data_IF_767505776083
#
_entry.id   IF_767505776083
#
_cell.length_a   1.000
_cell.length_b   1.000
_cell.length_c   1.000
_cell.angle_alpha   90.00
_cell.angle_beta   90.00
_cell.angle_gamma   90.00
#
_symmetry.space_group_name_H-M   'P 1'
#
loop_
_entity.id
_entity.type
_entity.pdbx_description
1 polymer ?
#
# COMPACT_ATOMS: atom_id res chain seq x y z
N UNK A 1 -34.00 28.29 41.11
CA UNK A 1 -33.93 28.41 39.64
C UNK A 1 -32.72 27.89 39.46
N UNK A 2 -32.47 26.86 38.78
CA UNK A 2 -31.70 26.27 37.93
C UNK A 2 -31.03 27.21 37.04
N UNK A 3 -29.61 26.67 36.99
CA UNK A 3 -28.83 27.45 35.63
C UNK A 3 -27.47 25.87 35.44
N UNK A 4 -27.86 25.20 34.85
CA UNK A 4 -27.52 24.33 34.22
C UNK A 4 -26.08 24.47 33.44
N UNK A 5 -24.85 24.88 33.89
CA UNK A 5 -23.67 25.21 32.46
C UNK A 5 -23.58 23.77 31.82
N UNK A 6 -23.95 23.71 30.66
CA UNK A 6 -23.53 22.51 29.61
C UNK A 6 -22.03 22.62 29.82
N UNK A 7 -21.32 21.87 30.38
CA UNK A 7 -19.68 21.54 29.73
C UNK A 7 -19.34 20.75 28.59
N UNK A 8 -19.31 21.33 27.51
CA UNK A 8 -19.03 20.54 26.15
C UNK A 8 -17.93 20.15 26.50
N UNK A 9 -18.34 18.66 26.65
CA UNK A 9 -17.06 17.79 26.21
C UNK A 9 -16.90 17.70 24.97
N UNK A 10 -15.73 17.61 24.44
CA UNK A 10 -15.16 18.07 23.11
C UNK A 10 -14.59 16.92 23.19
N UNK A 11 -14.72 15.36 22.24
CA UNK A 11 -13.66 14.54 22.40
C UNK A 11 -12.69 14.91 21.55
N UNK A 12 -11.55 14.88 22.31
CA UNK A 12 -10.48 15.15 22.19
C UNK A 12 -10.00 14.58 20.96
N UNK A 13 -9.83 14.76 19.52
CA UNK A 13 -9.01 13.73 18.76
C UNK A 13 -7.99 13.32 19.02
N UNK A 14 -7.75 12.19 19.20
CA UNK A 14 -6.43 11.28 19.67
C UNK A 14 -5.41 11.99 18.43
N UNK A 15 -4.53 12.44 19.21
CA UNK A 15 -3.30 13.01 19.46
C UNK A 15 -2.58 12.22 17.88
N UNK A 16 -2.43 12.20 16.69
CA UNK A 16 -1.82 11.43 15.36
C UNK A 16 -0.22 11.47 16.19
N UNK A 17 0.14 10.42 16.56
CA UNK A 17 1.38 10.28 16.78
C UNK A 17 2.37 10.08 16.05
N UNK A 18 2.96 10.85 14.99
CA UNK A 18 3.28 11.00 13.50
C UNK A 18 4.72 9.71 14.14
N UNK A 19 4.04 8.55 13.93
CA UNK A 19 4.96 7.45 13.77
C UNK A 19 6.29 8.07 12.37
N UNK A 20 7.40 7.67 12.81
CA UNK A 20 7.88 7.94 11.46
C UNK A 20 7.86 6.93 10.86
N UNK A 21 8.06 7.72 9.32
CA UNK A 21 7.32 6.95 7.88
C UNK A 21 8.62 5.75 7.55
N UNK A 22 8.27 4.75 7.58
CA UNK A 22 8.98 3.70 7.20
C UNK A 22 10.17 4.37 6.15
N UNK A 23 11.55 3.94 5.72
CA UNK A 23 12.24 4.53 4.88
C UNK A 23 12.21 2.99 4.21
N UNK A 24 11.76 3.30 2.82
CA UNK A 24 11.56 2.44 1.69
C UNK A 24 13.23 2.32 1.06
N UNK A 25 13.26 0.43 0.52
CA UNK A 25 14.56 0.21 -0.29
C UNK A 25 14.81 0.56 -1.97
N UNK A 26 15.40 0.92 -2.10
CA UNK A 26 15.03 0.79 -4.02
C UNK A 26 14.25 0.15 -4.93
N UNK A 27 14.21 -1.16 -4.40
CA UNK A 27 13.24 -1.31 -4.75
C UNK A 27 11.49 -1.67 -4.62
N UNK A 28 11.62 -1.06 -2.83
CA UNK A 28 9.98 -0.91 -2.91
C UNK A 28 9.81 0.42 -3.55
N UNK A 29 10.59 1.40 -3.88
CA UNK A 29 10.66 2.51 -4.71
C UNK A 29 9.84 2.74 -5.50
N UNK A 30 10.72 1.44 -6.66
CA UNK A 30 10.69 1.10 -7.83
C UNK A 30 8.91 0.75 -7.73
N UNK A 31 8.74 -0.44 -7.02
CA UNK A 31 7.47 -0.71 -7.10
C UNK A 31 6.20 0.72 -6.99
N UNK A 32 6.53 1.52 -5.88
CA UNK A 32 5.88 2.49 -5.67
C UNK A 32 5.93 3.42 -6.68
N UNK A 33 6.79 3.79 -7.35
CA UNK A 33 6.84 4.50 -8.65
C UNK A 33 6.01 4.05 -9.93
N UNK A 34 6.33 2.86 -9.95
CA UNK A 34 5.57 1.62 -11.12
C UNK A 34 3.99 1.90 -10.38
N UNK A 35 3.63 1.48 -9.21
CA UNK A 35 1.88 2.08 -8.89
C UNK A 35 1.77 3.24 -9.43
N UNK A 36 2.33 4.53 -8.85
CA UNK A 36 1.73 5.57 -8.51
C UNK A 36 1.46 6.15 -10.54
N UNK A 37 2.63 5.24 -11.24
CA UNK A 37 2.50 5.81 -12.98
C UNK A 37 1.33 4.87 -13.22
N UNK A 38 0.84 3.93 -12.57
CA UNK A 38 0.01 2.76 -13.53
C UNK A 38 0.84 1.99 -14.59
N UNK A 39 2.31 1.64 -14.41
CA UNK A 39 3.20 1.65 -15.32
C UNK A 39 3.21 0.20 -14.99
N UNK A 40 2.70 -0.69 -17.07
CA UNK A 40 3.26 -1.91 -16.98
C UNK A 40 4.43 -2.16 -16.15
N UNK A 41 4.58 -3.58 -15.54
CA UNK A 41 5.46 -4.10 -15.48
C UNK A 41 5.68 -6.04 -15.62
N UNK A 42 6.88 -6.12 -16.03
CA UNK A 42 7.43 -7.69 -16.07
C UNK A 42 7.67 -8.13 -14.94
N UNK A 43 7.09 -9.01 -14.67
CA UNK A 43 7.80 -10.05 -13.06
C UNK A 43 8.10 -11.22 -13.81
N UNK A 44 9.21 -11.83 -13.69
CA UNK A 44 9.93 -13.34 -14.06
C UNK A 44 9.92 -14.31 -12.43
N UNK A 45 9.43 -15.09 -12.90
CA UNK A 45 9.39 -16.04 -11.71
C UNK A 45 10.09 -17.25 -12.07
N UNK A 46 10.51 -18.47 -11.31
CA UNK A 46 10.93 -19.36 -11.47
C UNK A 46 10.56 -20.13 -12.87
N UNK A 47 9.23 -19.88 -13.00
CA UNK A 47 9.15 -20.72 -14.19
C UNK A 47 8.14 -20.29 -15.03
N UNK A 48 7.34 -18.88 -15.30
CA UNK A 48 6.67 -18.25 -15.56
C UNK A 48 7.11 -16.44 -15.38
N UNK A 49 6.18 -15.78 -16.51
CA UNK A 49 6.22 -14.42 -16.41
C UNK A 49 5.22 -13.75 -16.01
N UNK A 50 4.77 -12.94 -15.01
CA UNK A 50 3.65 -12.11 -15.31
C UNK A 50 3.70 -10.32 -15.65
N UNK A 51 2.62 -10.15 -16.35
CA UNK A 51 2.80 -9.05 -16.86
C UNK A 51 1.56 -7.96 -16.74
N UNK A 52 1.88 -7.04 -15.76
CA UNK A 52 0.67 -6.55 -15.21
C UNK A 52 1.08 -4.93 -14.30
N UNK A 53 0.29 -4.27 -13.49
CA UNK A 53 0.14 -3.11 -13.00
C UNK A 53 0.62 -3.49 -11.25
N UNK A 54 1.20 -3.01 -10.48
CA UNK A 54 1.28 -3.04 -9.39
C UNK A 54 0.17 -2.12 -8.68
N UNK A 55 -0.32 -3.01 -8.09
CA UNK A 55 -1.44 -2.46 -7.29
C UNK A 55 -1.13 -2.83 -5.87
N UNK A 56 -0.73 -3.55 -5.34
CA UNK A 56 -0.12 -2.76 -4.14
C UNK A 56 1.48 -3.98 -3.69
N UNK A 57 1.84 -2.86 -2.56
CA UNK A 57 3.44 -4.01 -2.13
C UNK A 57 3.06 -4.38 -0.59
N UNK A 58 3.85 -5.42 -0.21
CA UNK A 58 4.43 -4.77 1.47
C UNK A 58 6.08 -5.24 1.60
N UNK A 59 6.60 -5.71 2.52
CA UNK A 59 8.09 -6.30 2.69
C UNK A 59 8.28 -7.27 2.03
N UNK A 60 7.08 -8.72 1.84
CA UNK A 60 7.35 -10.04 1.61
C UNK A 60 6.95 -10.15 0.46
N UNK A 61 5.99 -8.97 -0.50
CA UNK A 61 5.05 -9.57 -1.40
C UNK A 61 4.45 -8.22 -2.32
N UNK A 62 4.61 -8.65 -3.66
CA UNK A 62 3.85 -7.47 -4.84
C UNK A 62 2.28 -7.68 -5.07
N UNK A 63 1.74 -7.01 -5.14
CA UNK A 63 0.17 -7.40 -5.65
C UNK A 63 0.10 -6.85 -7.09
N UNK A 64 -0.08 -7.67 -8.05
CA UNK A 64 -0.16 -7.13 -10.04
C UNK A 64 -1.56 -7.83 -10.03
N UNK A 65 -2.30 -7.14 -10.90
CA UNK A 65 -3.03 -6.89 -11.74
C UNK A 65 -2.86 -7.31 -13.13
N UNK A 66 -2.25 -8.63 -13.05
CA UNK A 66 -2.14 -9.45 -14.50
C UNK A 66 -3.05 -8.97 -15.49
N UNK A 67 -2.48 -8.14 -16.84
CA UNK A 67 -3.10 -7.90 -17.84
C UNK A 67 -3.90 -8.86 -18.91
N UNK A 68 -3.66 -10.02 -18.55
CA UNK A 68 -4.16 -10.93 -19.17
C UNK A 68 -5.56 -11.71 -18.74
N UNK A 69 -5.41 -11.98 -17.54
CA UNK A 69 -6.37 -12.62 -16.56
C UNK A 69 -6.96 -11.73 -16.02
N UNK A 70 -6.85 -10.39 -15.69
CA UNK A 70 -7.48 -9.57 -15.16
C UNK A 70 -7.55 -9.10 -13.65
N UNK A 71 -6.67 -10.16 -13.39
CA UNK A 71 -7.20 -11.07 -11.80
C UNK A 71 -5.87 -10.14 -10.78
N UNK A 72 -5.78 -9.79 -9.87
CA UNK A 72 -4.58 -9.90 -9.07
C UNK A 72 -4.11 -11.00 -8.49
N UNK A 73 -2.69 -11.39 -8.48
CA UNK A 73 -2.21 -12.21 -8.45
C UNK A 73 -1.09 -11.80 -7.07
N UNK A 74 -0.50 -12.33 -6.37
CA UNK A 74 0.58 -11.88 -5.41
C UNK A 74 1.40 -12.66 -5.89
N UNK A 75 2.36 -11.94 -5.54
CA UNK A 75 4.05 -12.81 -6.38
C UNK A 75 5.01 -12.37 -4.92
N UNK A 76 5.11 -14.01 -4.27
CA UNK A 76 6.36 -13.34 -3.04
C UNK A 76 7.62 -13.38 -3.50
N UNK A 77 8.31 -12.41 -3.13
CA UNK A 77 9.56 -11.79 -3.29
C UNK A 77 10.59 -12.88 -3.29
N UNK A 78 10.48 -13.99 -2.88
CA UNK A 78 11.13 -15.49 -2.44
C UNK A 78 10.97 -16.62 -3.37
N UNK A 79 10.02 -16.00 -4.29
CA UNK A 79 9.75 -17.11 -5.67
C UNK A 79 10.60 -16.83 -6.23
#
# INVERSE_FOLDING_TARGET
MQNKDNRRNTLQKPTRQNKPRRQLDAHEYMLLTAKREQKEMRFDLNKSSIYGQVVNFDKFSVIVLDKRTKREVAIFKSA
#
